data_IF_136033387879
#
_entry.id   IF_136033387879
#
_cell.length_a   1.000
_cell.length_b   1.000
_cell.length_c   1.000
_cell.angle_alpha   90.00
_cell.angle_beta   90.00
_cell.angle_gamma   90.00
#
_symmetry.space_group_name_H-M   'P 1'
#
loop_
_entity.id
_entity.type
_entity.pdbx_description
1 polymer ?
#
# COMPACT_ATOMS: atom_id res chain seq x y z
N UNK A 1 10.71 -12.59 -52.85
CA UNK A 1 9.56 -11.37 -52.91
C UNK A 1 8.43 -11.98 -53.69
N UNK A 2 7.94 -13.46 -53.65
CA UNK A 2 7.19 -14.39 -53.95
C UNK A 2 6.16 -14.69 -53.56
N UNK A 3 5.99 -14.70 -52.52
CA UNK A 3 4.91 -15.03 -51.81
C UNK A 3 3.36 -14.78 -51.84
N UNK A 4 3.28 -13.18 -52.35
CA UNK A 4 2.12 -11.99 -52.31
C UNK A 4 1.90 -12.57 -53.67
N UNK A 5 2.49 -12.57 -54.47
CA UNK A 5 2.31 -13.29 -56.23
C UNK A 5 1.00 -14.54 -56.48
N UNK A 6 1.54 -15.34 -55.40
CA UNK A 6 1.27 -16.71 -55.64
C UNK A 6 -0.25 -16.98 -55.05
N UNK A 7 -0.08 -16.17 -53.68
CA UNK A 7 -1.25 -16.12 -52.90
C UNK A 7 -2.46 -15.46 -53.70
N UNK A 8 -2.31 -14.45 -54.42
CA UNK A 8 -3.37 -13.49 -55.10
C UNK A 8 -3.73 -13.81 -55.97
N UNK A 9 -2.69 -14.99 -57.17
CA UNK A 9 -3.04 -15.75 -58.16
C UNK A 9 -4.33 -16.38 -57.93
N UNK A 10 -3.45 -17.74 -56.87
CA UNK A 10 -4.58 -18.69 -55.89
C UNK A 10 -6.05 -17.89 -55.67
N UNK A 11 -6.10 -16.59 -54.78
CA UNK A 11 -7.58 -16.06 -54.42
C UNK A 11 -7.96 -16.01 -56.08
N UNK A 12 -7.77 -15.56 -56.59
CA UNK A 12 -8.65 -14.97 -57.76
C UNK A 12 -8.53 -16.27 -58.88
N UNK A 13 -8.26 -17.38 -58.50
CA UNK A 13 -8.46 -18.76 -59.33
C UNK A 13 -9.89 -19.19 -58.71
N UNK A 14 -9.95 -19.51 -57.15
CA UNK A 14 -10.80 -20.15 -56.67
C UNK A 14 -11.34 -19.14 -55.50
N UNK A 15 -11.65 -18.02 -55.61
CA UNK A 15 -12.45 -17.13 -55.27
C UNK A 15 -13.82 -17.45 -55.59
N UNK A 16 -14.65 -17.92 -56.72
CA UNK A 16 -15.99 -18.34 -57.13
C UNK A 16 -16.40 -19.47 -56.93
N UNK A 17 -15.25 -20.52 -57.24
CA UNK A 17 -15.51 -21.33 -56.46
C UNK A 17 -15.34 -22.06 -54.96
N UNK A 18 -14.84 -21.03 -54.43
CA UNK A 18 -14.65 -21.50 -52.49
C UNK A 18 -16.39 -20.99 -52.65
N UNK A 19 -16.53 -19.86 -52.73
CA UNK A 19 -17.79 -18.77 -52.61
C UNK A 19 -19.03 -19.86 -52.76
N UNK A 20 -19.22 -20.00 -54.52
CA UNK A 20 -20.26 -21.06 -55.13
C UNK A 20 -20.21 -22.21 -54.44
N UNK A 21 -19.49 -22.70 -53.79
CA UNK A 21 -19.88 -24.24 -53.05
C UNK A 21 -20.69 -24.08 -52.29
N UNK A 22 -20.10 -23.06 -50.92
CA UNK A 22 -20.78 -23.02 -50.04
C UNK A 22 -22.31 -22.59 -49.99
N UNK A 23 -22.40 -21.59 -51.27
CA UNK A 23 -23.67 -21.09 -50.83
C UNK A 23 -24.94 -22.39 -52.13
N UNK A 24 -24.22 -23.34 -52.94
CA UNK A 24 -24.71 -24.40 -53.31
C UNK A 24 -25.23 -25.20 -52.44
N UNK A 25 -24.32 -25.71 -51.22
CA UNK A 25 -24.25 -26.01 -49.82
C UNK A 25 -25.61 -25.15 -49.08
N UNK A 26 -26.35 -24.50 -49.08
CA UNK A 26 -27.31 -23.62 -48.63
C UNK A 26 -26.06 -22.21 -47.58
N UNK A 27 -25.05 -21.80 -47.60
CA UNK A 27 -24.84 -21.16 -46.67
C UNK A 27 -24.91 -19.55 -47.27
N UNK A 28 -25.66 -19.12 -46.48
CA UNK A 28 -25.96 -17.18 -46.55
C UNK A 28 -25.37 -17.07 -47.53
N UNK A 29 -25.32 -15.64 -48.39
CA UNK A 29 -24.16 -15.15 -49.25
C UNK A 29 -23.17 -14.85 -48.82
N UNK A 30 -23.25 -13.60 -48.20
CA UNK A 30 -22.48 -13.02 -46.79
C UNK A 30 -21.76 -13.76 -46.05
N UNK A 31 -22.31 -14.77 -45.23
CA UNK A 31 -21.56 -16.15 -44.50
C UNK A 31 -20.64 -16.39 -45.75
N UNK A 32 -20.99 -17.13 -46.32
CA UNK A 32 -20.73 -17.91 -47.50
C UNK A 32 -18.90 -16.94 -47.64
N UNK A 33 -19.00 -15.71 -48.52
CA UNK A 33 -17.67 -14.55 -48.61
C UNK A 33 -17.14 -14.39 -47.17
N UNK A 34 -17.63 -14.19 -46.43
CA UNK A 34 -16.99 -13.70 -44.84
C UNK A 34 -16.26 -14.70 -44.67
N UNK A 35 -16.64 -16.28 -44.32
CA UNK A 35 -15.88 -17.55 -44.23
C UNK A 35 -14.57 -17.53 -45.21
N UNK A 36 -14.72 -17.55 -46.57
CA UNK A 36 -13.97 -17.82 -46.86
C UNK A 36 -12.89 -16.75 -47.23
N UNK A 37 -13.12 -15.46 -47.41
CA UNK A 37 -11.94 -14.48 -46.85
C UNK A 37 -11.46 -14.44 -45.26
N UNK A 38 -12.27 -15.06 -44.23
CA UNK A 38 -11.76 -15.46 -43.05
C UNK A 38 -10.42 -16.09 -43.36
N UNK A 39 -10.98 -17.74 -43.91
CA UNK A 39 -9.82 -18.46 -43.94
C UNK A 39 -8.57 -17.98 -44.58
N UNK A 40 -8.77 -17.43 -45.86
CA UNK A 40 -7.88 -17.49 -46.58
C UNK A 40 -6.73 -16.38 -45.85
N UNK A 41 -7.32 -15.51 -45.16
CA UNK A 41 -6.58 -14.65 -44.79
C UNK A 41 -6.10 -14.96 -43.31
N UNK A 42 -6.33 -16.18 -42.74
CA UNK A 42 -5.35 -16.75 -41.50
C UNK A 42 -4.19 -17.76 -42.77
N UNK A 43 -4.76 -18.05 -43.76
CA UNK A 43 -3.61 -19.03 -44.32
C UNK A 43 -2.55 -18.08 -44.56
N UNK A 44 -2.78 -16.92 -45.37
CA UNK A 44 -1.74 -15.70 -45.72
C UNK A 44 -0.53 -15.65 -45.71
N UNK A 45 -0.41 -16.07 -44.17
CA UNK A 45 1.35 -16.08 -43.62
C UNK A 45 1.95 -17.16 -43.75
N UNK A 46 1.19 -18.10 -43.79
CA UNK A 46 1.76 -19.78 -43.92
C UNK A 46 1.72 -20.15 -45.71
N UNK A 47 1.49 -19.31 -46.00
CA UNK A 47 0.72 -19.63 -48.16
C UNK A 47 2.03 -20.35 -48.00
N UNK A 48 3.17 -20.23 -48.57
CA UNK A 48 4.28 -20.49 -48.99
C UNK A 48 4.81 -22.28 -48.27
N UNK A 49 4.43 -22.09 -47.28
CA UNK A 49 4.87 -23.18 -46.50
C UNK A 49 3.30 -24.31 -46.76
N UNK A 50 2.16 -24.19 -47.00
CA UNK A 50 1.20 -25.12 -47.47
C UNK A 50 0.92 -25.60 -48.81
N UNK A 51 1.47 -24.57 -49.27
CA UNK A 51 2.00 -25.18 -50.92
C UNK A 51 2.49 -26.29 -50.74
N UNK A 52 3.58 -26.36 -49.91
CA UNK A 52 4.79 -27.51 -50.43
C UNK A 52 4.31 -28.64 -49.36
N UNK A 53 3.87 -28.52 -48.29
CA UNK A 53 3.42 -29.82 -47.32
C UNK A 53 2.25 -30.34 -47.46
N UNK A 54 0.89 -29.89 -48.13
CA UNK A 54 -0.34 -30.26 -47.85
C UNK A 54 -1.14 -29.89 -49.57
N UNK A 55 -2.38 -30.76 -49.61
CA UNK A 55 -3.01 -30.51 -50.90
C UNK A 55 -3.59 -29.24 -50.21
N UNK A 56 -3.75 -28.29 -50.60
CA UNK A 56 -4.01 -26.70 -50.03
C UNK A 56 -5.58 -26.59 -50.79
N UNK A 57 -5.83 -27.04 -51.41
CA UNK A 57 -7.36 -26.72 -52.41
C UNK A 57 -8.16 -28.16 -50.67
N UNK A 58 -7.80 -28.93 -50.42
CA UNK A 58 -8.95 -30.06 -50.08
C UNK A 58 -8.63 -29.63 -48.45
N UNK A 59 -7.41 -28.93 -47.96
CA UNK A 59 -7.20 -28.32 -46.37
C UNK A 59 -7.97 -27.11 -46.56
N UNK A 60 -7.73 -26.49 -47.23
CA UNK A 60 -8.76 -25.06 -47.12
C UNK A 60 -9.97 -25.45 -47.56
N UNK A 61 -10.70 -26.09 -48.36
CA UNK A 61 -11.89 -26.63 -48.69
C UNK A 61 -12.36 -26.90 -47.18
N UNK A 62 -11.85 -27.84 -46.54
CA UNK A 62 -12.05 -28.31 -45.28
C UNK A 62 -12.36 -27.37 -44.01
N UNK A 63 -11.65 -26.55 -43.79
CA UNK A 63 -11.02 -25.02 -42.50
C UNK A 63 -12.70 -24.04 -43.31
N UNK A 64 -12.38 -23.88 -44.68
CA UNK A 64 -13.60 -22.80 -44.86
C UNK A 64 -15.23 -23.63 -44.65
N UNK A 65 -15.22 -24.90 -45.03
CA UNK A 65 -16.94 -25.10 -44.75
C UNK A 65 -16.83 -25.76 -43.40
N UNK A 66 -15.95 -25.63 -42.03
CA UNK A 66 -15.93 -26.05 -40.68
C UNK A 66 -16.25 -24.33 -40.51
N UNK A 67 -15.54 -23.64 -41.21
CA UNK A 67 -15.65 -22.18 -40.58
C UNK A 67 -17.63 -21.46 -41.01
N UNK A 68 -17.95 -22.15 -41.74
CA UNK A 68 -19.37 -21.89 -42.15
C UNK A 68 -20.23 -22.87 -41.28
N UNK A 69 -19.95 -23.60 -40.75
CA UNK A 69 -20.18 -24.32 -39.66
C UNK A 69 -20.91 -25.61 -40.72
N UNK A 70 -20.28 -26.09 -41.79
CA UNK A 70 -20.98 -27.40 -42.20
C UNK A 70 -20.60 -28.54 -41.74
N UNK A 71 -20.59 -29.88 -41.51
CA UNK A 71 -19.59 -30.76 -41.13
C UNK A 71 -18.60 -30.86 -41.90
N UNK A 72 -17.65 -31.92 -41.62
CA UNK A 72 -16.93 -31.98 -42.78
C UNK A 72 -16.84 -33.51 -43.09
N UNK A 73 -17.08 -33.79 -44.34
CA UNK A 73 -17.09 -35.45 -44.68
C UNK A 73 -15.42 -35.60 -45.43
N UNK A 74 -15.46 -36.84 -45.27
CA UNK A 74 -14.17 -37.70 -45.39
C UNK A 74 -14.18 -37.43 -47.32
N UNK A 75 -12.94 -36.84 -47.62
CA UNK A 75 -13.53 -37.04 -49.08
C UNK A 75 -14.11 -36.22 -49.75
N UNK A 76 -14.76 -35.11 -48.96
CA UNK A 76 -15.17 -33.91 -49.92
C UNK A 76 -14.17 -33.31 -50.81
N UNK A 77 -14.18 -33.07 -52.16
CA UNK A 77 -13.64 -32.42 -52.90
C UNK A 77 -13.85 -31.04 -53.20
N UNK A 78 -12.91 -30.23 -52.90
CA UNK A 78 -12.89 -28.67 -53.17
C UNK A 78 -13.92 -28.68 -54.61
N UNK A 79 -14.75 -27.77 -54.74
CA UNK A 79 -15.61 -27.30 -56.44
C UNK A 79 -14.26 -26.77 -57.01
N UNK A 80 -14.28 -26.96 -58.78
CA UNK A 80 -13.26 -26.39 -59.30
C UNK A 80 -14.47 -26.26 -60.87
N UNK A 81 -14.11 -25.40 -61.28
CA UNK A 81 -13.98 -24.65 -62.42
C UNK A 81 -15.78 -24.66 -62.64
N UNK A 82 -16.94 -24.26 -61.02
CA UNK A 82 -18.14 -24.27 -61.21
C UNK A 82 -18.64 -22.94 -61.29
N UNK A 83 -17.92 -21.92 -61.75
CA UNK A 83 -18.35 -20.52 -61.36
C UNK A 83 -17.50 -19.71 -62.44
N UNK A 84 -17.83 -18.68 -63.36
CA UNK A 84 -16.87 -18.07 -63.83
C UNK A 84 -16.95 -16.38 -62.78
N UNK A 85 -15.92 -16.42 -62.79
CA UNK A 85 -15.43 -14.79 -62.17
C UNK A 85 -16.73 -13.55 -62.28
N UNK A 86 -17.50 -13.19 -61.17
CA UNK A 86 -17.97 -12.08 -61.04
C UNK A 86 -17.30 -10.67 -61.01
N UNK A 87 -17.18 -10.00 -61.77
CA UNK A 87 -16.54 -8.57 -61.63
C UNK A 87 -17.51 -7.72 -60.60
N UNK A 88 -18.72 -8.00 -60.01
CA UNK A 88 -19.06 -7.47 -59.38
C UNK A 88 -19.26 -8.14 -57.79
N UNK A 89 -18.80 -9.03 -57.69
CA UNK A 89 -18.06 -9.71 -56.16
C UNK A 89 -16.28 -10.10 -55.79
N UNK A 90 -15.65 -8.21 -55.61
CA UNK A 90 -14.22 -8.94 -55.28
C UNK A 90 -14.12 -9.52 -54.59
N UNK A 91 -13.40 -9.62 -54.09
CA UNK A 91 -12.30 -10.66 -52.72
C UNK A 91 -12.51 -9.70 -51.94
N UNK A 92 -11.47 -8.45 -52.09
CA UNK A 92 -10.80 -7.24 -51.56
C UNK A 92 -11.92 -7.01 -50.25
N UNK A 93 -12.69 -6.79 -50.82
CA UNK A 93 -13.92 -6.05 -50.40
C UNK A 93 -14.12 -6.98 -48.49
N UNK A 94 -14.07 -8.16 -48.95
CA UNK A 94 -14.67 -9.12 -47.90
C UNK A 94 -13.54 -9.29 -47.01
N UNK A 95 -11.99 -9.62 -47.52
CA UNK A 95 -11.14 -9.10 -46.82
C UNK A 95 -10.99 -7.81 -45.98
N UNK A 96 -11.32 -6.91 -46.30
CA UNK A 96 -11.51 -5.84 -45.52
C UNK A 96 -12.21 -5.95 -44.62
N UNK A 97 -13.27 -6.46 -44.95
CA UNK A 97 -14.95 -6.76 -43.69
C UNK A 97 -14.16 -7.80 -42.38
N UNK A 98 -13.41 -8.67 -43.12
CA UNK A 98 -12.55 -9.66 -42.14
C UNK A 98 -11.91 -9.58 -41.34
N UNK A 99 -10.86 -8.54 -41.65
CA UNK A 99 -9.90 -7.74 -40.77
C UNK A 99 -10.45 -6.69 -39.80
N UNK A 100 -11.27 -6.28 -40.39
CA UNK A 100 -12.36 -5.28 -39.39
C UNK A 100 -12.92 -5.86 -38.05
N UNK A 101 -13.47 -7.33 -38.00
CA UNK A 101 -13.94 -8.17 -36.99
C UNK A 101 -12.60 -8.64 -36.22
N UNK A 102 -11.72 -8.68 -36.90
CA UNK A 102 -10.31 -9.37 -36.18
C UNK A 102 -10.13 -7.92 -34.76
N UNK A 103 -10.00 -6.91 -35.85
CA UNK A 103 -9.80 -5.72 -34.99
C UNK A 103 -10.30 -5.24 -33.47
N UNK A 104 -12.09 -5.60 -34.21
CA UNK A 104 -13.13 -5.40 -32.77
C UNK A 104 -12.71 -6.27 -32.02
N UNK A 105 -12.60 -7.58 -31.92
CA UNK A 105 -12.59 -8.53 -30.65
C UNK A 105 -11.38 -8.13 -29.92
N UNK A 106 -10.14 -7.79 -30.54
CA UNK A 106 -9.10 -7.67 -29.69
C UNK A 106 -8.63 -6.27 -29.04
N UNK A 107 -9.71 -5.29 -29.58
CA UNK A 107 -9.91 -3.99 -28.64
C UNK A 107 -11.01 -4.12 -27.62
N UNK A 108 -11.55 -5.33 -27.39
CA UNK A 108 -12.52 -5.32 -26.50
C UNK A 108 -11.50 -6.37 -25.27
N UNK A 109 -10.78 -7.09 -25.64
CA UNK A 109 -9.89 -7.72 -24.20
C UNK A 109 -9.04 -6.88 -23.98
N UNK A 110 -8.35 -6.49 -24.36
CA UNK A 110 -7.06 -4.76 -23.33
C UNK A 110 -8.06 -3.98 -22.75
N UNK A 111 -9.36 -4.10 -23.22
CA UNK A 111 -9.83 -2.94 -22.09
C UNK A 111 -10.65 -4.02 -20.39
N UNK A 112 -11.26 -5.04 -20.93
CA UNK A 112 -11.06 -5.47 -19.38
C UNK A 112 -9.87 -5.94 -18.67
N UNK A 113 -8.85 -6.42 -19.31
CA UNK A 113 -7.72 -6.56 -18.52
C UNK A 113 -6.92 -4.76 -17.89
N UNK A 114 -7.19 -4.03 -18.49
CA UNK A 114 -6.57 -2.55 -17.65
C UNK A 114 -7.62 -2.62 -16.18
N UNK A 115 -8.80 -2.82 -16.61
CA UNK A 115 -10.25 -2.17 -15.57
C UNK A 115 -9.41 -3.00 -14.05
N UNK A 116 -9.29 -4.55 -14.22
CA UNK A 116 -8.85 -5.57 -13.11
C UNK A 116 -7.58 -5.39 -12.66
N UNK A 117 -6.78 -4.54 -13.34
CA UNK A 117 -5.74 -4.41 -12.58
C UNK A 117 -5.33 -2.97 -11.99
N UNK A 118 -6.42 -1.96 -12.12
CA UNK A 118 -6.65 -0.43 -11.59
C UNK A 118 -7.58 -0.57 -10.05
N UNK A 119 -8.26 -2.17 -10.17
CA UNK A 119 -9.08 -2.85 -8.84
C UNK A 119 -7.75 -3.11 -7.71
N UNK A 120 -7.14 -3.86 -8.20
CA UNK A 120 -6.20 -4.77 -7.50
C UNK A 120 -5.29 -3.61 -7.12
N UNK A 121 -4.88 -2.45 -7.42
CA UNK A 121 -3.74 -1.48 -7.68
C UNK A 121 -4.30 -0.42 -6.02
N UNK A 122 -6.26 -0.15 -6.43
CA UNK A 122 -6.72 0.73 -5.49
C UNK A 122 -6.60 -0.55 -4.52
N UNK A 123 -7.13 -1.65 -4.04
CA UNK A 123 -7.05 -2.84 -2.75
C UNK A 123 -6.06 -2.78 -2.28
N UNK A 124 -4.58 -2.89 -2.68
CA UNK A 124 -3.42 -3.20 -2.33
C UNK A 124 -2.79 -1.51 -1.29
N UNK A 125 -3.33 -0.51 -2.26
CA UNK A 125 -3.26 1.11 -1.56
C UNK A 125 -3.77 1.13 -0.34
N UNK A 126 -5.04 0.99 -0.24
CA UNK A 126 -6.01 0.66 0.53
C UNK A 126 -5.51 -0.07 1.89
N UNK A 127 -4.76 -1.27 1.32
CA UNK A 127 -4.75 -2.11 2.40
C UNK A 127 -3.25 -1.17 3.19
N UNK A 128 -2.35 -0.96 2.06
CA UNK A 128 -1.08 -0.20 2.94
C UNK A 128 -1.30 0.64 3.84
N UNK A 129 -2.29 1.60 3.73
CA UNK A 129 -2.30 3.13 4.47
C UNK A 129 -3.25 2.10 6.22
N UNK A 130 -4.08 1.19 5.85
CA UNK A 130 -4.52 0.28 7.04
C UNK A 130 -3.81 -0.14 7.70
N UNK A 131 -2.99 -0.82 7.19
CA UNK A 131 -1.99 -1.61 8.21
C UNK A 131 -0.69 -0.71 8.58
N UNK A 132 -0.47 0.50 8.18
CA UNK A 132 0.56 1.70 8.91
C UNK A 132 0.13 2.10 10.00
N UNK A 133 -1.20 2.58 10.01
CA UNK A 133 -2.10 3.54 11.73
C UNK A 133 -0.76 2.39 13.08
N UNK A 134 -0.53 3.13 13.68
CA UNK A 134 0.26 2.54 15.09
C UNK A 134 -0.97 2.80 15.82
N UNK A 135 -1.09 1.37 16.61
CA UNK A 135 -1.89 1.00 17.76
C UNK A 135 -2.15 2.00 18.43
N UNK A 136 -3.05 2.71 18.70
CA UNK A 136 -4.28 3.14 19.37
C UNK A 136 -3.09 3.17 21.02
N UNK A 137 -2.63 4.10 21.51
CA UNK A 137 -2.29 4.29 22.88
C UNK A 137 -3.52 3.51 23.68
N UNK A 138 -2.56 2.65 24.39
CA UNK A 138 -3.27 1.85 25.75
C UNK A 138 -3.46 2.71 26.93
N UNK A 139 -4.30 3.12 27.55
CA UNK A 139 -5.19 4.30 28.02
C UNK A 139 -5.71 3.64 29.58
N UNK A 140 -5.03 3.18 30.42
CA UNK A 140 -5.51 2.57 32.18
C UNK A 140 -5.70 3.67 33.03
N UNK A 141 -7.07 3.83 33.96
CA UNK A 141 -7.60 4.71 34.84
C UNK A 141 -7.24 4.13 36.25
N UNK A 142 -5.59 4.75 36.04
CA UNK A 142 -5.10 4.90 37.88
C UNK A 142 -4.66 5.81 38.28
N UNK A 143 -5.03 6.11 39.14
CA UNK A 143 -4.41 8.04 40.17
C UNK A 143 -3.07 8.05 40.10
N UNK A 144 -2.58 8.76 39.87
CA UNK A 144 -1.17 9.50 40.05
C UNK A 144 -0.52 9.27 41.29
N UNK A 145 0.53 8.32 41.51
CA UNK A 145 1.22 8.18 43.04
C UNK A 145 1.75 9.47 43.30
N UNK A 146 2.34 10.49 42.31
CA UNK A 146 3.17 11.90 42.81
C UNK A 146 2.30 13.08 42.01
N UNK A 147 2.67 14.42 42.43
CA UNK A 147 1.42 15.52 42.21
C UNK A 147 2.18 15.90 41.11
N UNK A 148 2.96 15.29 40.36
CA UNK A 148 3.22 16.04 39.07
C UNK A 148 3.05 15.10 37.99
N UNK A 149 3.19 15.09 36.21
CA UNK A 149 3.14 14.45 35.71
C UNK A 149 4.60 13.67 35.44
N UNK A 150 4.61 12.21 35.53
CA UNK A 150 5.84 12.07 35.44
C UNK A 150 6.21 10.70 34.15
N UNK A 151 7.54 9.97 33.90
CA UNK A 151 7.02 9.06 32.88
C UNK A 151 8.13 8.11 33.10
N UNK A 152 7.57 6.93 32.97
CA UNK A 152 8.98 5.90 33.17
C UNK A 152 8.74 4.53 32.56
N UNK A 153 9.58 3.87 31.99
CA UNK A 153 9.58 2.58 31.50
C UNK A 153 8.21 2.35 30.19
N UNK A 154 8.09 3.88 29.51
CA UNK A 154 7.33 3.97 28.01
C UNK A 154 5.74 3.80 28.71
N UNK A 155 5.36 4.66 29.75
CA UNK A 155 4.38 5.17 31.11
C UNK A 155 4.29 6.29 31.04
N UNK A 156 3.34 6.98 30.77
CA UNK A 156 3.15 8.60 30.90
C UNK A 156 1.97 8.96 31.77
N UNK A 157 2.43 9.01 33.39
CA UNK A 157 1.32 9.60 34.40
C UNK A 157 1.15 10.60 34.10
N UNK A 158 -0.31 10.82 34.29
CA UNK A 158 -0.90 11.66 34.29
C UNK A 158 -2.27 12.10 36.13
N UNK A 159 -2.41 12.34 36.02
CA UNK A 159 -3.66 12.80 37.43
C UNK A 159 -4.61 11.24 37.93
N UNK A 160 -5.08 11.06 36.29
CA UNK A 160 -6.34 9.80 36.73
C UNK A 160 -5.73 8.92 35.97
N UNK A 161 -4.85 9.01 35.00
CA UNK A 161 -4.65 8.08 33.66
C UNK A 161 -3.10 7.77 33.55
N UNK A 162 -2.88 6.47 33.16
CA UNK A 162 -1.32 6.06 32.55
C UNK A 162 -1.82 5.49 31.16
N UNK A 163 -0.88 6.50 30.04
CA UNK A 163 -1.19 6.05 28.89
C UNK A 163 -0.08 5.25 28.61
N UNK A 164 0.04 4.52 27.67
CA UNK A 164 1.04 3.58 27.59
C UNK A 164 1.95 4.55 26.26
N UNK A 165 2.66 5.60 26.47
CA UNK A 165 3.44 5.91 24.92
C UNK A 165 5.12 5.49 25.24
N UNK A 166 5.80 5.18 24.42
CA UNK A 166 6.53 4.37 24.23
C UNK A 166 7.81 5.49 23.67
N UNK A 167 8.81 6.17 23.74
CA UNK A 167 9.77 6.56 23.17
C UNK A 167 9.62 8.41 23.03
N UNK A 168 8.67 8.74 24.49
CA UNK A 168 8.58 9.91 24.18
C UNK A 168 10.40 10.52 24.50
N UNK A 169 11.01 11.42 24.22
CA UNK A 169 12.05 12.09 24.24
C UNK A 169 11.87 13.18 25.28
N UNK A 170 11.51 14.06 25.43
CA UNK A 170 11.28 15.40 25.75
C UNK A 170 9.74 15.28 26.15
N UNK A 171 8.79 16.01 27.53
CA UNK A 171 7.70 16.20 27.71
C UNK A 171 7.36 17.38 28.72
N UNK A 172 6.48 17.90 28.77
CA UNK A 172 5.86 19.17 29.64
C UNK A 172 4.30 19.30 30.01
N UNK A 173 4.08 19.36 30.80
CA UNK A 173 2.41 19.43 31.39
C UNK A 173 2.20 20.88 31.01
N UNK A 174 1.40 20.78 30.01
CA UNK A 174 0.21 21.87 29.45
C UNK A 174 -1.09 21.35 29.80
N UNK A 175 -1.71 22.76 30.95
CA UNK A 175 -3.12 22.63 31.62
C UNK A 175 -3.26 21.76 32.30
N UNK A 176 -4.11 20.63 31.97
CA UNK A 176 -4.69 19.38 32.22
C UNK A 176 -4.12 18.30 31.52
N UNK A 177 -2.98 18.58 30.58
CA UNK A 177 -2.52 17.67 29.79
C UNK A 177 -1.31 17.66 29.62
N UNK A 178 -0.39 17.18 28.51
CA UNK A 178 0.89 16.96 27.89
C UNK A 178 1.21 17.12 26.72
N UNK A 179 2.23 17.76 26.37
CA UNK A 179 2.73 17.87 25.10
C UNK A 179 4.30 17.38 25.33
N UNK A 180 4.12 16.60 24.16
CA UNK A 180 5.64 15.11 24.44
C UNK A 180 6.09 15.35 22.75
N UNK A 181 7.53 15.03 22.58
CA UNK A 181 8.17 15.18 21.37
C UNK A 181 8.40 13.40 21.75
N UNK A 182 8.11 12.71 20.81
CA UNK A 182 8.77 11.39 20.44
C UNK A 182 10.13 11.14 19.91
N UNK A 183 10.39 10.25 19.63
CA UNK A 183 11.67 10.16 19.22
C UNK A 183 11.99 9.74 17.61
N UNK A 184 10.76 9.97 17.32
CA UNK A 184 10.26 9.89 15.49
C UNK A 184 10.42 11.09 15.01
N UNK A 185 10.77 12.17 16.59
CA UNK A 185 10.29 13.92 15.82
C UNK A 185 8.71 14.49 16.26
N UNK A 186 8.12 13.65 15.76
CA UNK A 186 6.86 13.38 16.20
C UNK A 186 6.34 14.67 17.57
N UNK A 187 5.70 15.48 17.13
CA UNK A 187 5.03 16.17 18.40
C UNK A 187 3.96 15.98 18.54
N UNK A 188 3.45 15.64 19.83
CA UNK A 188 1.70 14.78 20.57
C UNK A 188 1.08 16.04 21.75
N UNK A 189 0.07 15.93 21.77
CA UNK A 189 -0.49 16.33 22.71
C UNK A 189 -1.48 15.30 23.10
N UNK A 190 -1.14 14.54 24.50
CA UNK A 190 -1.77 13.85 25.56
C UNK A 190 -3.06 14.96 26.91
N UNK A 191 -4.04 14.68 26.28
CA UNK A 191 -5.71 15.02 27.03
C UNK A 191 -5.42 14.63 28.54
N UNK A 192 -5.92 14.85 29.43
CA UNK A 192 -6.32 14.65 31.00
C UNK A 192 -6.71 13.28 30.85
N UNK A 193 -7.65 12.51 29.61
CA UNK A 193 -8.49 11.57 29.55
C UNK A 193 -7.31 10.20 28.99
N UNK A 194 -6.11 10.81 28.55
CA UNK A 194 -4.67 10.08 27.82
C UNK A 194 -5.61 10.06 26.58
N UNK A 195 -6.24 10.61 25.70
CA UNK A 195 -6.07 10.96 24.46
C UNK A 195 -5.34 11.03 23.89
N UNK A 196 -4.24 10.80 22.51
CA UNK A 196 -3.50 11.26 22.09
C UNK A 196 -3.50 11.77 20.53
N UNK A 197 -3.29 13.08 20.65
CA UNK A 197 -3.73 13.90 19.13
C UNK A 197 -2.43 14.35 18.36
N UNK A 198 -1.96 13.97 17.22
CA UNK A 198 -0.97 14.45 16.58
C UNK A 198 -0.96 15.75 15.84
N UNK A 199 -0.04 16.18 16.05
CA UNK A 199 0.40 17.63 15.08
C UNK A 199 0.23 18.80 16.05
N UNK A 200 0.71 18.93 17.91
CA UNK A 200 0.50 19.94 18.41
C UNK A 200 1.62 20.97 18.42
N UNK A 201 1.84 21.80 18.39
CA UNK A 201 2.61 23.12 18.86
C UNK A 201 3.81 22.64 19.87
N UNK A 202 5.03 22.87 19.42
CA UNK A 202 6.46 22.47 20.10
C UNK A 202 6.33 23.57 21.10
N UNK A 203 5.82 25.03 21.17
CA UNK A 203 5.64 25.73 21.74
C UNK A 203 5.80 25.99 23.15
N UNK A 204 5.39 24.80 23.72
CA UNK A 204 5.19 24.74 25.09
C UNK A 204 6.59 23.99 25.65
N UNK A 205 7.40 22.88 24.74
CA UNK A 205 8.51 22.21 24.93
C UNK A 205 9.70 23.60 24.81
N UNK A 206 9.26 24.65 24.07
CA UNK A 206 10.69 25.61 23.42
C UNK A 206 11.05 26.26 24.70
N UNK A 207 9.74 26.84 25.73
CA UNK A 207 9.75 27.72 26.62
C UNK A 207 9.33 27.36 28.09
N UNK A 208 10.03 26.56 28.68
CA UNK A 208 10.20 26.11 30.06
C UNK A 208 10.53 26.76 31.02
N UNK A 209 9.66 26.79 31.71
CA UNK A 209 10.13 28.06 33.24
C UNK A 209 12.17 27.63 33.90
N UNK A 210 12.49 28.48 34.22
CA UNK A 210 13.78 28.53 35.08
C UNK A 210 13.41 27.77 36.15
N UNK A 211 13.84 26.97 36.84
CA UNK A 211 13.82 27.07 37.96
C UNK A 211 14.13 27.25 39.46
N UNK A 212 14.01 28.14 40.77
CA UNK A 212 14.64 28.72 41.71
C UNK A 212 15.80 27.50 42.12
N UNK A 213 16.78 27.80 42.41
CA UNK A 213 18.39 27.40 42.81
C UNK A 213 17.53 26.21 44.22
N UNK A 214 17.53 24.83 44.06
CA UNK A 214 17.37 24.51 45.75
C UNK A 214 18.73 23.82 46.20
N UNK A 215 18.62 24.64 47.28
CA UNK A 215 19.60 24.73 48.90
C UNK A 215 19.46 22.97 49.32
N UNK A 216 20.40 22.19 49.40
CA UNK A 216 20.21 21.04 49.54
C UNK A 216 20.01 20.78 51.09
N UNK A 217 19.01 20.54 51.80
CA UNK A 217 19.01 20.34 53.46
C UNK A 217 19.08 18.84 53.75
N UNK A 218 19.35 17.98 52.82
CA UNK A 218 18.69 16.56 53.18
C UNK A 218 20.24 15.87 52.60
N UNK A 219 19.81 14.07 52.66
CA UNK A 219 20.91 13.38 51.92
C UNK A 219 21.22 13.32 50.87
N UNK A 220 20.17 14.11 49.93
CA UNK A 220 20.61 14.43 48.31
C UNK A 220 21.43 15.56 47.99
N UNK A 221 22.61 14.78 47.18
CA UNK A 221 23.12 16.05 46.63
C UNK A 221 23.33 16.87 45.40
N UNK A 222 22.27 16.26 44.52
CA UNK A 222 22.47 16.21 42.76
C UNK A 222 21.03 16.89 42.77
N UNK A 223 20.80 17.87 41.87
CA UNK A 223 19.35 17.88 41.56
C UNK A 223 19.18 17.51 39.80
N UNK A 224 18.47 16.77 39.80
CA UNK A 224 18.35 15.96 38.10
C UNK A 224 17.18 17.09 37.33
N UNK A 225 16.22 17.46 37.92
CA UNK A 225 15.08 17.44 37.08
C UNK A 225 14.12 18.31 37.78
N UNK A 226 13.81 19.44 37.64
CA UNK A 226 13.11 20.46 38.45
C UNK A 226 11.74 20.76 37.51
N UNK A 227 10.35 20.89 38.06
CA UNK A 227 9.38 20.97 37.44
C UNK A 227 7.96 22.17 38.29
N UNK A 228 7.03 22.69 37.54
CA UNK A 228 6.46 22.89 38.91
C UNK A 228 5.46 21.81 38.73
N UNK A 229 4.73 22.62 40.21
CA UNK A 229 3.46 21.89 40.60
C UNK A 229 2.17 22.53 40.60
N UNK A 230 0.98 21.58 39.96
CA UNK A 230 -0.52 22.04 39.97
C UNK A 230 -0.88 23.06 40.99
N UNK A 231 -0.99 24.31 41.03
CA UNK A 231 -1.65 25.08 42.04
C UNK A 231 -0.29 25.60 42.90
N UNK A 232 1.32 25.78 42.20
CA UNK A 232 2.48 26.54 42.57
C UNK A 232 3.50 25.94 43.35
N UNK A 233 4.22 26.41 43.08
CA UNK A 233 5.88 25.92 43.97
C UNK A 233 6.79 24.51 42.56
N UNK A 234 7.44 23.75 42.81
CA UNK A 234 8.58 23.25 42.18
C UNK A 234 8.63 21.76 42.92
N UNK A 235 8.49 20.74 42.47
CA UNK A 235 8.76 19.36 42.53
C UNK A 235 10.60 19.28 42.30
N UNK A 236 11.36 19.20 42.69
CA UNK A 236 12.71 19.16 42.70
C UNK A 236 12.75 17.37 42.48
N UNK A 237 13.21 16.36 41.52
CA UNK A 237 14.32 15.24 41.40
C UNK A 237 15.52 15.19 41.85
N UNK A 238 15.99 14.35 42.72
CA UNK A 238 16.97 14.52 43.16
C UNK A 238 17.51 12.87 42.81
N UNK A 239 19.01 13.02 43.14
CA UNK A 239 20.05 11.77 43.24
C UNK A 239 20.16 11.51 44.53
N UNK A 240 20.49 10.27 44.77
CA UNK A 240 21.80 10.03 45.69
C UNK A 240 22.88 9.46 45.74
N UNK A 241 23.79 10.18 44.78
CA UNK A 241 24.72 9.61 43.93
C UNK A 241 26.12 9.56 44.79
N UNK A 242 25.93 10.39 45.69
CA UNK A 242 27.71 10.90 46.31
C UNK A 242 27.66 11.95 48.34
N UNK A 243 27.64 10.69 49.29
CA UNK A 243 28.31 11.23 49.80
C UNK A 243 28.97 10.60 51.04
N UNK A 244 30.60 10.54 50.84
CA UNK A 244 31.29 10.15 51.35
C UNK A 244 31.89 8.64 51.51
N UNK A 245 33.12 8.65 50.53
CA UNK A 245 34.39 7.95 50.66
C UNK A 245 34.47 6.00 50.45
N UNK A 246 33.87 5.93 49.01
CA UNK A 246 33.30 4.33 48.80
C UNK A 246 33.82 4.44 47.30
N UNK A 247 35.08 3.91 47.08
CA UNK A 247 36.09 4.00 46.07
C UNK A 247 35.71 2.88 44.74
N UNK A 248 34.35 3.06 45.08
CA UNK A 248 33.54 1.99 43.87
C UNK A 248 32.81 2.92 43.16
N UNK A 249 33.51 3.87 42.46
CA UNK A 249 32.87 4.32 41.14
C UNK A 249 32.42 3.75 39.94
N UNK A 250 32.59 2.61 39.48
CA UNK A 250 32.27 2.26 38.39
C UNK A 250 30.95 1.79 38.20
N UNK A 251 29.80 0.59 39.64
CA UNK A 251 29.39 -0.12 39.51
C UNK A 251 28.05 -0.13 39.90
N UNK A 252 27.54 1.31 40.50
CA UNK A 252 26.54 2.02 40.94
C UNK A 252 25.59 2.54 40.08
N UNK A 253 26.00 2.60 38.72
CA UNK A 253 25.67 3.60 38.25
C UNK A 253 23.78 3.88 37.13
N UNK A 254 23.63 1.98 37.78
CA UNK A 254 22.18 2.09 37.31
C UNK A 254 20.98 1.69 38.21
N UNK A 255 21.22 2.09 39.50
CA UNK A 255 20.01 2.22 40.65
C UNK A 255 20.43 3.40 41.57
N UNK A 256 20.90 4.71 41.37
CA UNK A 256 20.41 5.61 42.15
C UNK A 256 19.18 6.04 42.78
N UNK A 257 18.76 5.69 43.78
CA UNK A 257 17.78 5.83 44.25
C UNK A 257 17.07 7.76 44.16
N UNK A 258 16.12 7.45 43.74
CA UNK A 258 15.41 8.94 42.99
C UNK A 258 14.52 9.45 44.15
N UNK A 259 14.84 10.77 44.60
CA UNK A 259 13.48 11.00 45.35
C UNK A 259 13.13 12.51 45.19
N UNK A 260 11.85 12.80 44.98
CA UNK A 260 10.96 13.88 45.11
C UNK A 260 10.98 14.22 46.56
N UNK A 261 11.33 15.84 46.42
CA UNK A 261 10.74 17.41 47.09
C UNK A 261 9.98 17.84 46.48
N UNK A 262 8.99 18.47 47.10
CA UNK A 262 7.78 19.19 46.81
C UNK A 262 8.13 20.36 47.58
N UNK A 263 8.65 21.69 46.56
CA UNK A 263 8.69 23.23 47.68
C UNK A 263 7.69 23.83 46.77
N UNK A 264 6.68 24.39 47.99
CA UNK A 264 5.54 25.44 48.07
C UNK A 264 6.03 26.77 47.81
N UNK A 265 6.97 27.03 48.36
CA UNK A 265 8.04 28.64 48.00
C UNK A 265 9.77 28.25 48.83
N UNK A 266 10.24 29.15 48.30
CA UNK A 266 11.66 29.19 48.64
C UNK A 266 12.09 28.57 49.96
N UNK A 267 11.10 28.36 50.67
CA UNK A 267 11.60 27.86 52.11
C UNK A 267 10.89 26.51 52.89
N UNK A 268 9.79 26.18 51.53
CA UNK A 268 8.68 25.69 52.44
C UNK A 268 8.89 24.33 51.78
N UNK A 269 9.47 23.00 51.81
CA UNK A 269 9.46 21.79 51.44
C UNK A 269 9.27 20.98 51.94
N UNK A 270 8.51 19.37 51.65
CA UNK A 270 8.27 18.86 51.81
C UNK A 270 9.59 17.61 52.67
N UNK A 271 9.03 16.72 53.14
CA UNK A 271 10.25 15.71 53.08
C UNK A 271 10.54 14.95 52.01
N UNK A 272 11.66 14.45 51.81
CA UNK A 272 12.18 13.72 50.46
C UNK A 272 11.58 12.58 50.44
N UNK A 273 10.89 12.24 49.39
CA UNK A 273 10.26 10.73 49.63
C UNK A 273 11.23 9.77 47.82
N UNK A 274 11.34 9.24 48.59
CA UNK A 274 12.13 8.02 48.02
C UNK A 274 11.26 7.11 46.34
N UNK A 275 11.78 7.42 45.15
CA UNK A 275 10.84 6.89 44.56
C UNK A 275 11.06 5.36 43.86
N UNK A 276 10.58 4.77 44.36
CA UNK A 276 10.39 3.09 44.11
C UNK A 276 9.74 2.65 42.82
N UNK A 277 8.77 3.58 42.38
CA UNK A 277 8.12 2.80 41.48
C UNK A 277 8.80 2.86 39.71
N UNK A 278 9.82 3.19 39.67
CA UNK A 278 10.37 3.59 38.32
C UNK A 278 11.63 3.20 38.09
N UNK A 279 12.18 2.25 38.86
CA UNK A 279 13.58 1.73 38.88
C UNK A 279 14.78 2.62 38.94
N UNK A 280 14.35 4.04 38.73
CA UNK A 280 15.48 5.37 38.91
C UNK A 280 15.22 5.37 37.66
N UNK A 281 14.34 4.98 36.78
CA UNK A 281 14.60 6.15 35.34
C UNK A 281 13.34 6.68 35.18
N UNK A 282 13.01 7.75 35.99
CA UNK A 282 11.63 8.38 36.29
C UNK A 282 12.17 10.09 35.73
N UNK A 283 11.50 10.14 34.58
CA UNK A 283 11.28 11.82 33.94
C UNK A 283 10.32 12.51 35.16
N UNK A 284 10.29 13.97 34.80
CA UNK A 284 9.44 14.40 35.59
C UNK A 284 9.05 15.78 34.32
N UNK A 285 7.40 16.41 33.57
CA UNK A 285 7.10 17.26 32.89
C UNK A 285 6.38 18.16 33.62
#
# INVERSE_FOLDING_TARGET
MTDGSDFARYVDARWPDLVGGLEDDGVPPDDARLAVATTLLASRRSWSRRLREENVDVALWAEVRERAGLPHLPGDMPPHGVRPFDPQDPPDAWFARAEALRGARRRRGLVRGAAATLVVAVLATGWQWWASRPPEAEVRVEANTLPVVWYAKGELHLEDVVVALPGIEEFVASGSGVVARLRSGAVVQVAADGEVTDGASGDALDDLPEAPEFIAFTQYDVVVQAVRVPGGGWAYLLDSSRRDSAQDAIRQSESGRRALVICAGERTCSDPRTITESDGSIRLG
#
